data_IF_661399769372
#
_entry.id   IF_661399769372
#
_cell.length_a   1.000
_cell.length_b   1.000
_cell.length_c   1.000
_cell.angle_alpha   90.00
_cell.angle_beta   90.00
_cell.angle_gamma   90.00
#
_symmetry.space_group_name_H-M   'P 1'
#
loop_
_entity.id
_entity.type
_entity.pdbx_description
1 polymer ?
#
# COMPACT_ATOMS: atom_id res chain seq x y z
N UNK A 1 8.11 -39.18 -12.13
CA UNK A 1 7.53 -38.90 -10.76
C UNK A 1 8.14 -37.76 -9.96
N UNK A 2 8.42 -36.36 -11.14
CA UNK A 2 9.07 -35.18 -10.67
C UNK A 2 8.16 -34.04 -10.92
N UNK A 3 7.18 -33.93 -11.33
CA UNK A 3 6.38 -33.05 -11.77
C UNK A 3 5.05 -32.36 -10.45
N UNK A 4 4.69 -33.23 -9.89
CA UNK A 4 3.40 -33.13 -9.03
C UNK A 4 3.56 -32.01 -7.55
N UNK A 5 5.10 -32.24 -7.29
CA UNK A 5 5.58 -31.40 -5.98
C UNK A 5 5.14 -29.96 -6.27
N UNK A 6 5.38 -29.19 -7.30
CA UNK A 6 5.93 -27.84 -7.57
C UNK A 6 4.43 -27.17 -7.32
N UNK A 7 3.22 -27.22 -7.39
CA UNK A 7 2.00 -26.99 -7.66
C UNK A 7 1.26 -26.65 -6.32
N UNK A 8 1.87 -27.74 -5.54
CA UNK A 8 1.47 -27.84 -4.23
C UNK A 8 2.04 -27.44 -3.12
N UNK A 9 3.37 -26.93 -3.49
CA UNK A 9 4.10 -25.97 -2.98
C UNK A 9 3.53 -24.72 -2.72
N UNK A 10 3.54 -24.17 -3.96
CA UNK A 10 3.01 -22.80 -4.23
C UNK A 10 1.31 -22.73 -3.49
N UNK A 11 0.91 -24.06 -3.75
CA UNK A 11 -0.30 -23.50 -2.82
C UNK A 11 -0.54 -23.55 -1.37
N UNK A 12 0.37 -24.41 -0.62
CA UNK A 12 0.78 -24.28 0.67
C UNK A 12 1.22 -23.19 1.38
N UNK A 13 2.84 -22.57 0.44
CA UNK A 13 3.05 -21.35 0.57
C UNK A 13 2.11 -20.04 0.49
N UNK A 14 0.74 -20.11 -0.44
CA UNK A 14 0.05 -19.26 -0.64
C UNK A 14 -1.10 -19.12 0.41
N UNK A 15 -1.36 -20.41 1.50
CA UNK A 15 -1.94 -20.61 2.13
C UNK A 15 -1.34 -20.30 3.53
N UNK A 16 -0.02 -20.57 3.80
CA UNK A 16 0.76 -19.99 4.85
C UNK A 16 0.79 -18.06 4.36
N UNK A 17 0.87 -18.15 3.07
CA UNK A 17 1.04 -16.31 3.59
C UNK A 17 -0.84 -15.87 3.55
N UNK A 18 -1.51 -16.26 3.68
CA UNK A 18 -2.93 -16.27 3.66
C UNK A 18 -3.18 -16.22 4.92
N UNK A 19 -2.59 -17.79 5.88
CA UNK A 19 -3.11 -17.85 6.90
C UNK A 19 -2.58 -17.02 8.34
N UNK A 20 -1.55 -16.84 8.13
CA UNK A 20 -0.66 -15.59 8.89
C UNK A 20 -1.37 -14.51 9.38
N UNK A 21 -2.72 -14.82 10.09
CA UNK A 21 -2.95 -13.19 10.36
C UNK A 21 -2.23 -11.97 10.97
N UNK A 22 -2.76 -10.94 10.96
CA UNK A 22 -2.04 -9.42 10.89
C UNK A 22 -1.53 -9.71 11.93
N UNK A 23 -1.35 -9.89 12.61
CA UNK A 23 -1.09 -9.78 14.47
C UNK A 23 0.81 -9.30 14.65
N UNK A 24 1.25 -9.48 13.39
CA UNK A 24 3.10 -9.26 13.90
C UNK A 24 3.55 -9.16 12.63
N UNK A 25 3.30 -9.97 11.26
CA UNK A 25 3.76 -9.44 10.47
C UNK A 25 4.20 -8.21 9.77
N UNK A 26 5.52 -7.35 9.56
CA UNK A 26 5.33 -6.36 8.10
C UNK A 26 4.82 -6.34 6.85
N UNK A 27 5.09 -5.22 6.63
CA UNK A 27 4.44 -5.29 5.15
C UNK A 27 6.11 -5.78 4.61
N UNK A 28 7.09 -5.61 4.47
CA UNK A 28 8.25 -5.92 3.89
C UNK A 28 8.27 -7.71 3.88
N UNK A 29 8.01 -8.15 5.68
CA UNK A 29 7.53 -9.80 5.52
C UNK A 29 6.61 -10.36 4.23
N UNK A 30 5.67 -9.62 4.15
CA UNK A 30 4.46 -9.78 3.42
C UNK A 30 5.31 -9.80 1.57
N UNK A 31 5.81 -8.80 1.22
CA UNK A 31 6.84 -8.79 0.28
C UNK A 31 7.78 -9.50 -0.08
N UNK A 32 8.54 -9.87 1.23
CA UNK A 32 9.25 -11.06 0.52
C UNK A 32 8.76 -12.53 0.61
N UNK A 33 7.43 -12.72 1.17
CA UNK A 33 6.92 -14.10 0.91
C UNK A 33 6.10 -14.14 -0.36
N UNK A 34 5.33 -12.99 -0.22
CA UNK A 34 5.02 -12.93 -1.90
C UNK A 34 6.22 -13.26 -3.33
N UNK A 35 7.13 -12.39 -3.11
CA UNK A 35 8.73 -12.69 -4.26
C UNK A 35 8.54 -14.42 -3.91
N UNK A 36 8.95 -14.77 -3.25
CA UNK A 36 8.51 -16.64 -3.09
C UNK A 36 8.19 -17.45 -3.36
N UNK A 37 6.56 -17.32 -2.99
CA UNK A 37 5.14 -17.68 -4.41
C UNK A 37 5.45 -17.80 -5.32
N UNK A 38 5.29 -16.40 -5.55
CA UNK A 38 5.87 -15.92 -7.43
C UNK A 38 6.92 -16.68 -7.92
N UNK A 39 7.92 -16.29 -7.11
CA UNK A 39 9.23 -17.12 -7.87
C UNK A 39 10.18 -15.78 -8.32
N UNK A 40 9.62 -14.81 -7.98
CA UNK A 40 10.26 -13.35 -8.64
C UNK A 40 12.02 -12.95 -7.69
N UNK A 41 12.58 -12.57 -8.31
CA UNK A 41 13.97 -11.92 -7.70
C UNK A 41 13.96 -10.56 -7.25
N UNK A 42 12.78 -10.09 -7.86
CA UNK A 42 12.43 -8.57 -7.37
C UNK A 42 10.80 -8.45 -7.00
N UNK A 43 10.71 -7.86 -5.39
CA UNK A 43 8.73 -7.55 -5.59
C UNK A 43 8.82 -6.72 -4.67
N UNK A 44 8.07 -5.55 -4.98
CA UNK A 44 7.53 -4.27 -4.63
C UNK A 44 5.89 -4.32 -4.64
N UNK A 45 5.62 -3.47 -3.34
CA UNK A 45 4.44 -2.79 -3.20
C UNK A 45 4.63 -0.87 -2.61
N UNK A 46 3.76 -0.61 -4.14
CA UNK A 46 3.44 0.70 -4.27
C UNK A 46 1.99 0.91 -3.52
N UNK A 47 2.35 2.15 -2.62
CA UNK A 47 0.98 2.74 -2.22
C UNK A 47 0.69 4.35 -2.33
N UNK A 48 -0.61 4.71 -3.07
CA UNK A 48 -0.84 5.77 -3.59
C UNK A 48 -0.59 6.74 -1.90
N UNK A 49 -0.35 7.71 -1.96
CA UNK A 49 0.42 8.91 -1.21
C UNK A 49 -1.13 9.54 -1.10
N UNK A 50 -1.48 9.96 0.35
CA UNK A 50 -2.37 11.42 0.77
C UNK A 50 -2.82 12.09 -0.05
N UNK A 51 -4.22 12.46 -0.70
CA UNK A 51 -4.30 13.43 -1.42
C UNK A 51 -4.18 14.79 -0.55
N UNK A 52 -2.82 15.38 -0.74
CA UNK A 52 -2.46 16.81 -0.94
C UNK A 52 -2.91 17.78 -2.26
N UNK A 53 -2.39 18.99 -2.04
CA UNK A 53 -2.52 20.19 -2.97
C UNK A 53 -1.58 19.56 -4.39
N UNK A 54 -2.16 18.58 -5.43
CA UNK A 54 -1.08 17.47 -6.15
C UNK A 54 -2.17 16.41 -7.08
N UNK A 55 -1.77 16.23 -7.96
CA UNK A 55 -2.51 14.23 -8.35
C UNK A 55 -1.56 13.69 -7.46
N UNK A 56 -2.33 12.86 -7.18
CA UNK A 56 -2.06 11.41 -6.18
C UNK A 56 -1.45 10.37 -6.82
N UNK A 57 0.36 10.50 -6.05
CA UNK A 57 1.42 9.47 -6.70
C UNK A 57 1.29 7.99 -6.03
N UNK A 58 1.73 6.90 -6.42
CA UNK A 58 2.74 6.33 -5.87
C UNK A 58 4.12 6.12 -5.52
N UNK A 59 4.30 5.66 -4.49
CA UNK A 59 5.71 5.50 -3.97
C UNK A 59 5.98 4.08 -3.24
N UNK A 60 7.36 3.39 -3.28
CA UNK A 60 7.61 1.72 -2.67
C UNK A 60 7.33 2.32 -1.63
N UNK A 61 6.14 1.09 -0.36
CA UNK A 61 6.76 1.18 0.90
C UNK A 61 6.88 -0.36 1.39
N UNK A 62 7.38 -1.12 0.06
CA UNK A 62 7.90 -2.11 1.05
C UNK A 62 8.84 -2.48 -0.78
N UNK A 63 9.81 -3.62 -0.49
CA UNK A 63 10.46 -4.24 -1.55
C UNK A 63 11.23 -6.02 -1.10
N UNK A 64 11.92 -6.48 -1.96
CA UNK A 64 12.30 -7.22 -1.45
C UNK A 64 13.19 -7.33 -2.70
N UNK A 65 14.43 -8.08 -2.92
CA UNK A 65 15.57 -8.11 -4.21
C UNK A 65 16.33 -6.75 -4.39
N UNK A 66 17.08 -6.89 -5.69
CA UNK A 66 17.16 -5.65 -5.91
C UNK A 66 16.09 -5.00 -6.83
N UNK A 67 16.66 -3.23 -6.77
CA UNK A 67 15.58 -2.26 -7.36
C UNK A 67 16.71 -1.70 -7.74
N UNK A 68 16.75 -0.52 -8.75
CA UNK A 68 17.59 0.85 -9.34
C UNK A 68 17.29 1.75 -8.36
N UNK A 69 18.21 2.39 -7.81
CA UNK A 69 18.11 3.43 -6.63
C UNK A 69 16.52 4.52 -7.35
N UNK A 70 16.83 4.70 -8.95
CA UNK A 70 15.75 5.88 -9.63
C UNK A 70 14.54 4.78 -9.24
N UNK A 71 14.15 3.97 -8.92
CA UNK A 71 12.82 3.21 -8.73
C UNK A 71 12.56 2.96 -7.43
N UNK A 72 13.19 3.08 -5.97
CA UNK A 72 13.22 3.58 -4.64
C UNK A 72 12.60 4.74 -4.82
N UNK A 73 13.17 5.96 -5.70
CA UNK A 73 12.96 7.49 -5.42
C UNK A 73 11.47 8.17 -6.76
N UNK A 74 11.18 6.82 -7.46
CA UNK A 74 9.95 7.21 -7.96
C UNK A 74 8.69 7.50 -7.58
N UNK A 75 8.16 8.28 -7.95
CA UNK A 75 6.29 9.23 -7.88
C UNK A 75 5.93 8.87 -8.96
N UNK A 76 5.17 7.47 -8.98
CA UNK A 76 4.43 7.05 -10.02
C UNK A 76 2.80 7.53 -10.41
N UNK A 77 2.15 8.36 -11.17
CA UNK A 77 1.36 9.26 -11.59
C UNK A 77 0.39 8.27 -12.32
N UNK A 78 -0.95 8.80 -12.26
CA UNK A 78 -2.19 7.49 -12.62
C UNK A 78 -1.70 7.23 -14.33
N UNK A 79 -1.68 6.00 -15.08
CA UNK A 79 -1.41 6.22 -16.41
C UNK A 79 0.12 6.13 -16.61
N UNK A 80 1.26 6.25 -15.48
CA UNK A 80 2.42 6.36 -15.99
C UNK A 80 3.21 4.86 -16.10
N UNK A 81 3.92 4.62 -17.06
CA UNK A 81 4.44 3.20 -16.86
C UNK A 81 3.21 2.26 -17.13
N UNK A 82 4.32 0.57 -16.26
CA UNK A 82 3.46 -0.37 -15.75
C UNK A 82 2.83 0.06 -14.91
N UNK A 83 2.84 0.44 -13.62
CA UNK A 83 2.01 0.30 -12.12
C UNK A 83 0.97 1.64 -12.69
N UNK A 84 1.50 2.45 -13.13
CA UNK A 84 0.34 4.12 -13.18
C UNK A 84 -0.83 2.71 -14.47
N UNK A 85 -0.32 2.25 -15.58
CA UNK A 85 -1.35 1.87 -15.91
C UNK A 85 -2.18 0.73 -15.34
N UNK A 86 -1.70 0.19 -14.25
CA UNK A 86 -2.62 -1.14 -13.24
C UNK A 86 -3.56 -0.13 -12.62
N UNK A 87 -3.01 1.04 -11.96
CA UNK A 87 -3.61 1.92 -11.27
C UNK A 87 -4.50 2.94 -11.90
N UNK A 88 -4.32 3.30 -12.82
CA UNK A 88 -5.56 3.73 -13.99
C UNK A 88 -6.48 2.89 -14.84
N UNK A 89 -6.46 1.74 -14.68
CA UNK A 89 -7.57 0.28 -15.15
C UNK A 89 -7.83 -0.26 -14.31
N UNK A 90 -7.46 -0.68 -13.49
CA UNK A 90 -7.59 -1.12 -12.13
C UNK A 90 -7.79 -2.72 -13.01
N UNK A 91 -6.92 -3.02 -13.87
CA UNK A 91 -6.49 -4.56 -14.73
C UNK A 91 -5.06 -5.18 -14.06
N UNK A 92 -4.93 -6.27 -13.72
CA UNK A 92 -3.48 -6.26 -13.53
C UNK A 92 -3.10 -6.50 -14.85
N UNK A 93 -1.99 -6.83 -15.11
CA UNK A 93 -0.53 -6.69 -16.33
C UNK A 93 0.66 -7.71 -16.31
N UNK A 94 0.50 -8.48 -17.18
CA UNK A 94 2.13 -9.24 -17.57
C UNK A 94 2.29 -8.77 -18.58
N UNK A 95 3.79 -8.55 -18.55
CA UNK A 95 4.77 -8.53 -19.91
C UNK A 95 5.71 -9.62 -19.80
N UNK A 96 5.77 -10.12 -20.78
CA UNK A 96 6.80 -11.09 -20.99
C UNK A 96 8.35 -10.40 -21.01
N UNK A 97 8.35 -9.91 -22.01
CA UNK A 97 9.74 -8.88 -21.86
C UNK A 97 9.53 -7.51 -22.27
N UNK A 98 9.75 -6.93 -21.12
CA UNK A 98 9.57 -5.09 -21.34
C UNK A 98 10.23 -4.70 -22.68
N UNK A 99 11.44 -4.87 -22.94
CA UNK A 99 11.99 -4.77 -24.12
C UNK A 99 11.06 -4.99 -25.28
N UNK A 100 10.21 -5.52 -25.29
CA UNK A 100 9.71 -5.91 -26.89
C UNK A 100 8.13 -5.15 -26.39
N UNK A 101 8.31 -5.04 -25.20
CA UNK A 101 6.92 -3.81 -24.58
C UNK A 101 6.28 -2.65 -25.38
N UNK A 102 5.22 -1.72 -25.73
CA UNK A 102 5.14 -0.46 -25.72
C UNK A 102 5.21 -0.10 -24.53
N UNK A 103 5.95 -0.81 -23.31
CA UNK A 103 6.91 0.29 -22.14
C UNK A 103 8.13 0.34 -21.97
N UNK A 104 8.94 -0.38 -23.56
CA UNK A 104 10.16 -0.15 -23.55
C UNK A 104 11.09 1.24 -23.71
N UNK A 105 10.28 2.40 -24.27
CA UNK A 105 10.28 3.52 -24.47
C UNK A 105 10.53 3.88 -22.75
N UNK A 106 9.69 3.64 -21.48
CA UNK A 106 9.81 4.07 -20.24
C UNK A 106 10.97 3.25 -19.70
N UNK A 107 11.50 2.31 -20.11
CA UNK A 107 12.19 1.29 -19.33
C UNK A 107 13.60 2.22 -20.20
N UNK A 108 14.05 3.07 -20.38
CA UNK A 108 15.18 3.61 -20.95
C UNK A 108 16.15 4.62 -19.89
N UNK A 109 15.46 4.02 -18.77
CA UNK A 109 15.94 4.76 -17.63
C UNK A 109 16.79 3.48 -16.63
N UNK A 110 17.70 2.68 -17.09
CA UNK A 110 18.62 2.04 -16.88
C UNK A 110 18.88 0.36 -17.74
N UNK A 111 19.75 -0.23 -17.93
CA UNK A 111 19.91 -1.58 -17.82
C UNK A 111 19.65 -2.23 -16.98
N UNK A 112 19.13 -2.05 -16.21
CA UNK A 112 18.81 -2.81 -14.98
C UNK A 112 17.19 -3.40 -14.29
N UNK A 113 16.32 -2.92 -15.46
CA UNK A 113 14.83 -2.79 -16.07
C UNK A 113 14.78 -4.60 -16.61
N UNK A 114 14.29 -5.43 -15.10
CA UNK A 114 13.60 -6.78 -15.72
C UNK A 114 13.47 -7.43 -17.23
N UNK A 115 13.72 -8.61 -17.69
CA UNK A 115 13.14 -9.10 -18.67
C UNK A 115 11.53 -8.80 -19.19
N UNK A 116 11.10 -9.84 -17.73
CA UNK A 116 9.56 -9.84 -17.07
C UNK A 116 8.99 -9.38 -16.00
N UNK A 117 7.70 -8.90 -16.23
CA UNK A 117 7.32 -7.93 -14.71
C UNK A 117 5.94 -8.48 -14.78
N UNK A 118 4.86 -8.43 -13.50
CA UNK A 118 3.76 -8.43 -13.39
C UNK A 118 3.09 -7.93 -12.61
N UNK A 119 2.66 -7.05 -12.58
CA UNK A 119 1.79 -6.34 -11.83
C UNK A 119 0.18 -6.46 -11.53
N UNK A 120 -0.39 -6.28 -10.31
CA UNK A 120 -1.78 -6.26 -9.49
C UNK A 120 -2.07 -5.53 -8.90
N UNK A 121 -3.43 -4.70 -9.19
CA UNK A 121 -4.12 -4.17 -8.13
C UNK A 121 -3.92 -4.66 -6.81
N UNK A 122 -3.67 -3.62 -5.84
CA UNK A 122 -4.40 -3.88 -4.41
C UNK A 122 -5.55 -3.07 -4.04
N UNK A 123 -6.33 -3.94 -3.57
CA UNK A 123 -7.39 -3.65 -3.39
C UNK A 123 -8.56 -3.79 -2.01
N UNK A 124 -8.92 -2.31 -1.68
CA UNK A 124 -9.69 -1.99 -0.44
C UNK A 124 -10.96 -2.22 -0.20
N UNK A 125 -11.90 -2.58 0.14
CA UNK A 125 -13.47 -2.29 -0.34
C UNK A 125 -13.44 -1.56 -1.28
N UNK A 126 -12.87 -2.26 -2.45
CA UNK A 126 -12.99 -2.36 -4.12
C UNK A 126 -12.41 -1.13 -4.53
N UNK A 127 -11.64 -0.35 -3.66
CA UNK A 127 -10.88 1.09 -4.02
C UNK A 127 -9.38 0.59 -4.11
N UNK A 128 -8.77 0.98 -5.42
CA UNK A 128 -7.38 0.79 -5.38
C UNK A 128 -6.68 1.52 -4.47
N UNK A 129 -5.86 1.06 -3.52
CA UNK A 129 -4.96 1.34 -2.48
C UNK A 129 -3.51 1.62 -3.41
N UNK A 130 -3.01 1.33 -4.21
CA UNK A 130 -1.72 0.22 -4.33
C UNK A 130 -1.56 -0.21 -5.70
N UNK A 131 -0.53 -1.07 -5.86
CA UNK A 131 0.25 -2.28 -6.61
C UNK A 131 1.18 -3.37 -6.49
N UNK A 132 0.68 -4.21 -6.38
CA UNK A 132 2.06 -5.26 -5.98
C UNK A 132 2.70 -5.77 -7.27
N UNK A 133 3.96 -5.32 -7.30
CA UNK A 133 4.43 -5.56 -8.82
C UNK A 133 5.82 -7.06 -8.35
N UNK A 134 5.97 -7.58 -9.14
CA UNK A 134 7.05 -8.76 -9.19
C UNK A 134 8.26 -8.51 -10.80
N UNK A 135 9.04 -8.56 -10.39
CA UNK A 135 10.19 -8.60 -11.90
C UNK A 135 11.09 -10.08 -11.82
N UNK A 136 11.58 -9.91 -13.22
CA UNK A 136 12.41 -11.24 -13.32
C UNK A 136 12.36 -12.47 -12.19
N UNK A 137 11.10 -12.91 -13.50
CA UNK A 137 11.31 -14.91 -12.45
C UNK A 137 12.61 -15.09 -12.26
N UNK A 138 12.82 -16.29 -11.10
CA UNK A 138 13.79 -16.88 -10.90
C UNK A 138 14.41 -17.36 -12.10
N UNK A 139 16.01 -17.49 -12.39
CA UNK A 139 16.58 -18.06 -13.03
C UNK A 139 16.06 -17.17 -14.58
N UNK A 140 15.65 -16.21 -14.33
CA UNK A 140 15.25 -15.63 -15.43
C UNK A 140 14.14 -15.89 -16.41
N UNK A 141 13.47 -17.00 -15.70
CA UNK A 141 11.91 -17.18 -16.52
C UNK A 141 11.36 -16.18 -16.69
N UNK A 142 10.38 -15.97 -17.48
CA UNK A 142 9.49 -15.47 -18.00
C UNK A 142 8.33 -15.70 -17.02
N UNK A 143 7.47 -14.50 -16.74
CA UNK A 143 6.00 -15.14 -15.84
C UNK A 143 5.38 -15.54 -17.01
N UNK A 144 4.34 -16.11 -16.81
CA UNK A 144 2.74 -16.64 -17.29
C UNK A 144 1.85 -16.04 -16.49
N UNK A 145 0.77 -16.52 -17.00
CA UNK A 145 -0.63 -16.25 -16.64
C UNK A 145 -1.19 -17.09 -15.33
N UNK A 146 -0.30 -17.79 -14.85
CA UNK A 146 -0.06 -18.48 -13.64
C UNK A 146 0.28 -17.75 -12.51
N UNK A 147 1.77 -17.01 -12.69
CA UNK A 147 2.53 -15.85 -12.06
C UNK A 147 1.48 -14.90 -11.73
N UNK A 148 0.90 -14.42 -12.93
CA UNK A 148 -0.50 -13.07 -12.68
C UNK A 148 -1.50 -13.55 -11.73
N UNK A 149 -2.20 -14.82 -11.89
CA UNK A 149 -2.77 -14.99 -10.94
C UNK A 149 -2.57 -14.99 -9.61
N UNK A 150 -1.30 -15.90 -9.35
CA UNK A 150 -1.14 -15.93 -7.63
C UNK A 150 -0.66 -14.69 -7.26
N UNK A 151 -0.17 -13.67 -8.25
CA UNK A 151 0.12 -12.11 -7.79
C UNK A 151 -1.27 -11.42 -7.21
N UNK A 152 -1.97 -11.56 -8.17
CA UNK A 152 -3.46 -10.98 -8.14
C UNK A 152 -3.88 -11.73 -6.53
N UNK A 153 -3.66 -12.97 -6.04
CA UNK A 153 -4.54 -13.28 -5.07
C UNK A 153 -3.34 -12.53 -3.57
N UNK A 154 -2.00 -12.57 -3.96
CA UNK A 154 -1.44 -12.10 -3.26
C UNK A 154 -1.65 -10.70 -2.88
N UNK A 155 -1.99 -9.58 -3.91
CA UNK A 155 -2.45 -7.86 -3.80
C UNK A 155 -3.70 -8.45 -3.01
N UNK A 156 -5.08 -9.29 -3.60
CA UNK A 156 -5.86 -9.05 -2.96
C UNK A 156 -5.77 -9.47 -1.23
N UNK A 157 -4.87 -9.91 -0.80
CA UNK A 157 -4.92 -10.73 0.30
C UNK A 157 -4.14 -9.28 1.12
N UNK A 158 -3.06 -8.91 0.57
CA UNK A 158 -2.67 -7.61 0.81
C UNK A 158 -3.18 -6.47 1.02
N UNK A 159 -4.52 -5.98 0.65
CA UNK A 159 -5.69 -5.44 0.47
C UNK A 159 -5.95 -5.74 2.24
N UNK A 160 -6.61 -6.81 2.32
CA UNK A 160 -7.06 -6.97 3.54
C UNK A 160 -5.85 -7.41 4.74
N UNK A 161 -4.80 -7.26 4.81
CA UNK A 161 -3.77 -6.92 5.83
C UNK A 161 -3.57 -5.09 5.63
N UNK A 162 -3.47 -4.50 4.70
CA UNK A 162 -3.51 -3.08 5.28
C UNK A 162 -4.54 -2.37 5.82
N UNK A 163 -5.98 -3.18 5.63
CA UNK A 163 -7.26 -3.35 5.85
C UNK A 163 -7.03 -3.02 7.61
N UNK A 164 -6.59 -4.26 8.00
CA UNK A 164 -6.57 -4.53 9.31
C UNK A 164 -5.91 -3.77 10.36
N UNK A 165 -4.40 -3.47 9.75
CA UNK A 165 -3.43 -3.03 10.21
C UNK A 165 -4.16 -1.31 10.44
N UNK A 166 -4.35 -0.67 9.59
CA UNK A 166 -5.07 0.47 9.68
C UNK A 166 -6.08 0.78 10.17
N UNK A 167 -7.04 -0.12 10.41
CA UNK A 167 -7.82 -0.17 11.61
C UNK A 167 -7.17 -0.54 13.21
N UNK A 168 -6.06 -1.05 13.14
CA UNK A 168 -5.35 -1.56 14.54
C UNK A 168 -4.55 -0.18 15.06
N UNK A 169 -3.69 0.23 14.02
CA UNK A 169 -3.31 1.73 14.28
C UNK A 169 -4.39 3.34 15.04
N UNK A 170 -5.83 2.58 14.22
CA UNK A 170 -6.70 3.44 15.14
C UNK A 170 -6.64 3.13 15.98
N UNK A 171 -7.45 1.49 16.18
CA UNK A 171 -7.79 0.82 17.65
C UNK A 171 -6.64 1.40 18.97
N UNK A 172 -5.00 1.53 18.58
CA UNK A 172 -4.31 1.47 19.67
C UNK A 172 -4.17 3.10 20.07
N UNK A 173 -4.79 4.07 19.41
CA UNK A 173 -4.86 5.35 19.53
C UNK A 173 -5.91 5.85 20.63
N UNK A 174 -5.37 5.35 21.90
CA UNK A 174 -6.57 5.91 23.04
C UNK A 174 -7.08 7.28 22.51
N UNK A 175 -6.47 8.08 21.99
CA UNK A 175 -6.99 9.57 21.93
C UNK A 175 -8.07 9.59 20.74
N UNK A 176 -7.65 8.46 19.41
CA UNK A 176 -8.73 7.77 18.83
C UNK A 176 -10.36 7.06 19.08
N UNK A 177 -9.91 6.41 19.78
CA UNK A 177 -10.86 5.09 20.92
C UNK A 177 -11.79 6.06 21.85
N UNK A 178 -11.32 7.51 22.33
CA UNK A 178 -12.25 8.21 23.45
C UNK A 178 -13.18 9.25 22.37
N UNK A 179 -12.48 9.93 20.98
CA UNK A 179 -13.36 10.39 20.28
C UNK A 179 -14.10 9.74 19.36
N UNK A 180 -13.67 8.40 18.84
CA UNK A 180 -15.06 7.85 18.68
C UNK A 180 -16.10 7.43 19.37
N UNK A 181 -15.36 7.32 20.53
CA UNK A 181 -16.89 7.05 21.40
C UNK A 181 -17.30 8.07 21.52
N UNK A 182 -17.42 9.80 21.69
CA UNK A 182 -18.16 10.94 22.14
C UNK A 182 -18.50 10.77 21.05
N UNK A 183 -18.76 10.70 19.48
CA UNK A 183 -18.96 10.71 18.31
C UNK A 183 -20.53 10.02 18.24
N UNK A 184 -20.39 8.94 18.85
CA UNK A 184 -21.45 7.97 19.31
C UNK A 184 -22.46 8.45 20.26
N UNK A 185 -22.33 9.25 21.17
CA UNK A 185 -23.10 9.69 22.03
C UNK A 185 -24.08 11.00 21.45
N UNK A 186 -23.92 10.99 20.03
CA UNK A 186 -25.08 11.80 19.57
C UNK A 186 -25.46 12.10 17.98
N UNK A 187 -25.00 11.00 17.79
CA UNK A 187 -25.63 10.18 16.44
C UNK A 187 -26.60 9.12 16.44
N UNK A 188 -27.21 8.81 15.17
CA UNK A 188 -28.49 7.88 15.17
C UNK A 188 -27.86 6.21 14.82
N UNK A 189 -27.90 5.74 15.45
CA UNK A 189 -27.34 3.88 15.58
C UNK A 189 -26.64 3.54 13.80
N UNK A 190 -27.34 3.80 12.91
CA UNK A 190 -27.03 3.80 11.63
C UNK A 190 -26.25 4.59 11.07
N UNK A 191 -26.05 5.84 11.41
CA UNK A 191 -24.63 6.59 11.05
C UNK A 191 -23.06 6.32 11.87
N UNK A 192 -23.44 5.54 12.80
CA UNK A 192 -22.26 4.88 13.42
C UNK A 192 -22.12 3.83 12.59
N UNK A 193 -22.14 3.27 11.90
CA UNK A 193 -21.97 1.66 11.42
C UNK A 193 -20.65 2.11 10.56
N UNK A 194 -21.24 3.28 9.84
CA UNK A 194 -20.29 3.91 8.54
C UNK A 194 -19.18 4.13 8.27
N UNK A 195 -19.30 5.06 9.73
CA UNK A 195 -17.81 6.17 10.03
C UNK A 195 -16.67 5.03 9.81
N UNK A 196 -16.78 4.11 10.41
CA UNK A 196 -15.77 2.76 10.47
C UNK A 196 -15.11 2.55 8.95
N UNK A 197 -15.60 3.11 7.66
CA UNK A 197 -15.22 2.70 6.02
C UNK A 197 -14.22 3.67 5.78
N UNK A 198 -13.90 4.62 6.10
CA UNK A 198 -13.53 5.98 5.38
C UNK A 198 -12.08 6.11 6.49
N UNK A 199 -11.02 6.32 6.18
CA UNK A 199 -10.24 6.98 7.00
C UNK A 199 -9.93 8.12 7.10
N UNK A 200 -10.56 9.23 5.48
CA UNK A 200 -10.45 10.58 5.96
C UNK A 200 -11.34 11.29 7.03
N UNK A 201 -12.76 10.12 6.87
CA UNK A 201 -13.48 10.56 8.05
C UNK A 201 -13.20 10.31 8.92
N UNK A 202 -12.55 9.32 9.72
CA UNK A 202 -12.04 9.02 10.96
C UNK A 202 -11.16 10.25 11.56
N UNK A 203 -9.98 10.72 10.52
CA UNK A 203 -9.32 11.83 10.65
C UNK A 203 -9.70 13.13 11.18
N UNK A 204 -11.35 13.32 10.11
CA UNK A 204 -11.71 14.34 10.04
C UNK A 204 -13.01 14.68 11.79
N UNK A 205 -13.19 13.29 12.07
CA UNK A 205 -13.48 12.83 13.05
C UNK A 205 -12.93 13.46 14.57
N UNK A 206 -11.43 13.02 14.40
CA UNK A 206 -10.42 12.90 15.64
C UNK A 206 -10.10 14.33 15.63
N UNK A 207 -10.01 15.14 14.04
CA UNK A 207 -9.73 16.88 14.08
C UNK A 207 -10.52 17.17 15.20
N UNK A 208 -12.15 17.19 14.74
CA UNK A 208 -12.89 17.79 15.34
C UNK A 208 -12.92 17.86 17.24
N UNK A 209 -13.23 16.33 17.48
CA UNK A 209 -12.56 16.12 18.75
C UNK A 209 -11.73 16.52 19.45
N UNK A 210 -10.55 16.68 18.78
CA UNK A 210 -9.46 17.61 19.43
C UNK A 210 -9.65 18.74 19.64
N UNK A 211 -9.77 19.73 18.76
CA UNK A 211 -10.44 20.88 18.28
C UNK A 211 -11.47 21.55 19.59
N UNK A 212 -12.61 20.34 19.99
CA UNK A 212 -13.95 20.48 20.70
C UNK A 212 -13.01 20.41 22.14
N UNK A 213 -11.84 19.95 22.36
CA UNK A 213 -11.33 19.32 23.46
C UNK A 213 -10.45 20.36 23.94
N UNK A 214 -9.50 20.71 23.06
CA UNK A 214 -9.03 22.12 23.32
C UNK A 214 -9.66 23.26 23.93
N UNK A 215 -11.37 23.15 23.15
CA UNK A 215 -11.82 24.50 23.56
C UNK A 215 -12.20 23.91 24.94
N UNK A 216 -13.08 23.10 25.06
CA UNK A 216 -13.49 22.71 26.84
C UNK A 216 -12.35 22.74 27.55
N UNK A 217 -11.00 22.41 27.47
CA UNK A 217 -9.68 23.01 27.95
C UNK A 217 -9.30 23.90 28.53
N UNK A 218 -10.03 25.19 27.64
CA UNK A 218 -9.55 26.46 28.04
C UNK A 218 -8.83 27.33 27.33
N UNK A 219 -8.18 26.65 25.85
CA UNK A 219 -7.23 27.23 25.07
C UNK A 219 -8.28 27.93 24.22
N UNK A 220 -7.95 29.66 24.16
CA UNK A 220 -7.57 30.36 23.22
C UNK A 220 -7.76 30.12 21.54
N UNK A 221 -7.87 30.76 20.69
CA UNK A 221 -7.57 30.35 19.52
C UNK A 221 -6.29 30.36 18.85
N UNK A 222 -5.73 31.33 19.29
CA UNK A 222 -4.09 31.54 19.20
C UNK A 222 -3.12 30.18 19.40
N UNK A 223 -3.47 29.57 20.74
CA UNK A 223 -2.92 28.36 21.01
C UNK A 223 -3.53 27.17 20.25
N UNK A 224 -4.55 27.24 19.72
CA UNK A 224 -5.21 25.96 19.24
C UNK A 224 -4.36 26.34 17.73
N UNK A 225 -4.40 27.28 16.82
CA UNK A 225 -3.71 27.56 15.78
C UNK A 225 -2.00 27.15 15.94
N UNK A 226 -1.50 27.79 17.45
CA UNK A 226 -0.17 27.05 17.48
C UNK A 226 0.19 25.80 17.50
N UNK A 227 -0.80 24.76 18.51
CA UNK A 227 -0.51 23.58 18.21
C UNK A 227 -0.85 22.61 16.97
N UNK A 228 -2.00 23.52 16.16
CA UNK A 228 -1.77 23.24 14.27
C UNK A 228 -0.74 23.01 13.77
N UNK A 229 -0.33 24.41 13.71
CA UNK A 229 1.21 24.83 13.46
C UNK A 229 2.40 23.72 13.57
N UNK A 230 2.18 23.43 14.70
CA UNK A 230 3.20 22.55 15.21
C UNK A 230 3.10 21.01 14.57
N UNK A 231 1.47 20.46 14.38
CA UNK A 231 1.24 19.37 13.80
C UNK A 231 1.68 18.96 12.52
N UNK A 232 0.96 20.43 11.88
CA UNK A 232 1.92 20.47 10.45
C UNK A 232 3.53 20.55 10.20
N UNK A 233 4.31 20.98 11.23
CA UNK A 233 5.67 21.41 11.52
C UNK A 233 6.37 19.75 11.56
N UNK A 234 5.61 19.12 12.49
CA UNK A 234 5.11 17.54 12.63
C UNK A 234 5.71 16.58 11.55
N UNK A 235 4.54 16.86 10.65
CA UNK A 235 4.18 15.97 10.14
C UNK A 235 5.11 16.26 8.57
N UNK A 236 5.17 17.94 8.24
CA UNK A 236 6.12 18.05 7.11
C UNK A 236 8.04 17.44 7.51
N UNK A 237 8.27 16.92 8.89
CA UNK A 237 9.09 16.58 9.02
C UNK A 237 9.26 15.18 9.09
N UNK A 238 8.52 14.53 9.06
CA UNK A 238 8.71 12.56 9.06
C UNK A 238 8.21 13.08 7.41
N UNK A 239 7.48 13.49 6.76
CA UNK A 239 7.48 13.69 5.44
C UNK A 239 8.80 13.37 4.46
N UNK A 240 10.01 14.81 5.22
CA UNK A 240 11.13 14.73 4.58
C UNK A 240 12.02 13.79 5.20
N UNK A 241 12.04 12.81 6.62
CA UNK A 241 12.62 12.01 6.52
C UNK A 241 12.55 10.36 6.16
N UNK A 242 11.15 10.13 5.65
CA UNK A 242 10.84 9.22 4.61
C UNK A 242 11.73 9.31 3.45
N UNK A 243 11.91 10.95 3.06
CA UNK A 243 12.29 11.29 2.10
C UNK A 243 14.02 10.91 1.72
N UNK A 244 14.56 10.85 3.12
CA UNK A 244 15.96 10.58 3.41
C UNK A 244 16.74 9.69 4.02
N UNK A 245 15.66 8.76 4.43
CA UNK A 245 15.92 7.06 4.66
C UNK A 245 16.11 6.78 3.65
N UNK A 246 15.95 6.81 2.39
CA UNK A 246 15.76 6.17 1.10
C UNK A 246 16.79 6.67 -0.02
#
# INVERSE_FOLDING_TARGET
MQAVSLPLIRLQALQQALAQGPEQASLQDQVRRAAGVIGAASCSVMLLGSEGEGEPCMSIHAHHGPLPSAALQAAIRRGEGISGRVLASGNALLVADIRKSEFAALARRGTELGSSFVCAPIRVEGRIVGVLNAANGKDAAAFDETALCLLQLLASSLGGYLQVRHLRHLLDSRFAQLALLQETEGAPPETARLAYRNPEQVARILARSFFREMHRAGFGSAQILSAASELIGQLNHDIQQEQQAH
#
